data_IF_977853569674
#
_entry.id   IF_977853569674
#
_cell.length_a   1.000
_cell.length_b   1.000
_cell.length_c   1.000
_cell.angle_alpha   90.00
_cell.angle_beta   90.00
_cell.angle_gamma   90.00
#
_symmetry.space_group_name_H-M   'P 1'
#
loop_
_entity.id
_entity.type
_entity.pdbx_description
1 polymer ?
#
# COMPACT_ATOMS: atom_id res chain seq x y z
N UNK A 1 9.09 2.13 -8.95
CA UNK A 1 8.86 1.86 -8.05
C UNK A 1 7.36 0.96 -8.31
N UNK A 2 7.44 -0.66 -8.19
CA UNK A 2 6.34 -1.52 -8.72
C UNK A 2 5.71 -2.41 -7.19
N UNK A 3 4.48 -2.13 -7.39
CA UNK A 3 3.44 -3.09 -5.61
C UNK A 3 3.74 -4.37 -6.79
N UNK A 4 3.98 -5.20 -6.60
CA UNK A 4 3.40 -6.79 -7.21
C UNK A 4 2.65 -7.22 -6.19
N UNK A 5 1.51 -8.35 -6.92
CA UNK A 5 0.52 -8.87 -6.13
C UNK A 5 1.79 -10.30 -5.96
N UNK A 6 1.22 -10.98 -4.66
CA UNK A 6 2.22 -12.02 -4.39
C UNK A 6 3.36 -12.14 -4.38
N UNK A 7 4.24 -13.59 -3.87
CA UNK A 7 5.59 -13.16 -3.65
C UNK A 7 6.35 -13.54 -4.58
N UNK A 8 7.44 -12.02 -4.36
CA UNK A 8 8.73 -12.25 -5.20
C UNK A 8 8.34 -11.58 -6.78
N UNK A 9 8.85 -11.20 -7.72
CA UNK A 9 9.35 -10.29 -8.93
C UNK A 9 8.44 -11.28 -9.95
N UNK A 10 7.57 -11.82 -10.11
CA UNK A 10 7.00 -12.84 -10.71
C UNK A 10 5.30 -12.74 -11.04
N UNK A 11 5.26 -11.61 -9.72
CA UNK A 11 3.63 -11.44 -10.28
C UNK A 11 3.59 -10.54 -10.81
N UNK A 12 1.96 -9.85 -11.05
CA UNK A 12 1.69 -8.85 -12.05
C UNK A 12 1.48 -7.23 -10.98
N UNK A 13 2.23 -6.31 -11.69
CA UNK A 13 2.06 -5.58 -11.22
C UNK A 13 0.92 -4.89 -11.18
N UNK A 14 0.54 -4.83 -9.28
CA UNK A 14 -0.64 -4.17 -8.89
C UNK A 14 -0.84 -2.94 -9.04
N UNK A 15 0.35 -1.98 -8.58
CA UNK A 15 0.62 -0.68 -8.60
C UNK A 15 1.64 -0.26 -9.11
N UNK A 16 2.06 1.13 -9.58
CA UNK A 16 2.89 2.05 -9.71
C UNK A 16 3.33 2.96 -8.68
N UNK A 17 4.24 3.11 -8.29
CA UNK A 17 4.28 4.31 -7.46
C UNK A 17 4.88 5.33 -8.44
N UNK A 18 4.48 6.79 -8.08
CA UNK A 18 4.75 7.98 -9.04
C UNK A 18 4.39 8.89 -7.75
N UNK A 19 5.53 9.39 -7.01
CA UNK A 19 5.68 10.64 -6.20
C UNK A 19 5.33 10.47 -5.07
N UNK A 20 3.75 10.78 -4.92
CA UNK A 20 2.79 10.33 -3.75
C UNK A 20 2.11 9.92 -4.71
N UNK A 21 1.74 9.67 -5.32
CA UNK A 21 0.50 9.10 -6.23
C UNK A 21 0.99 7.21 -6.18
N UNK A 22 -0.46 6.30 -5.94
CA UNK A 22 -0.04 4.87 -6.28
C UNK A 22 -1.06 4.95 -7.43
N UNK A 23 -0.32 4.77 -8.59
CA UNK A 23 -1.33 4.31 -9.83
C UNK A 23 -1.72 2.85 -10.37
N UNK A 24 -2.86 2.61 -10.83
CA UNK A 24 -3.06 1.21 -11.19
C UNK A 24 -2.21 0.46 -11.92
N UNK A 25 -2.24 -0.02 -12.27
CA UNK A 25 -0.65 -1.18 -13.00
C UNK A 25 0.54 -1.15 -13.09
N UNK A 26 1.43 -1.07 -14.01
CA UNK A 26 2.50 -1.11 -14.75
C UNK A 26 2.60 0.45 -15.71
N UNK A 27 3.62 1.21 -15.24
CA UNK A 27 3.58 2.44 -15.96
C UNK A 27 2.76 3.71 -15.22
N UNK A 28 2.82 5.07 -15.68
CA UNK A 28 2.14 5.74 -15.13
C UNK A 28 1.02 6.79 -16.13
N UNK A 29 0.43 5.61 -16.70
CA UNK A 29 -0.90 6.36 -16.88
C UNK A 29 -1.93 5.58 -16.40
N UNK A 30 -2.27 4.74 -16.02
CA UNK A 30 -2.77 4.30 -14.81
C UNK A 30 -3.66 5.27 -14.10
N UNK A 31 -5.12 5.39 -13.89
CA UNK A 31 -5.80 6.23 -12.75
C UNK A 31 -5.32 5.95 -11.54
N UNK A 32 -4.70 6.87 -10.53
CA UNK A 32 -4.86 7.19 -9.18
C UNK A 32 -5.45 6.56 -8.47
N UNK A 33 -4.63 5.54 -7.24
CA UNK A 33 -5.59 4.70 -6.69
C UNK A 33 -5.31 5.26 -5.00
N UNK A 34 -4.72 5.72 -4.93
CA UNK A 34 -4.41 6.51 -3.86
C UNK A 34 -3.56 7.61 -3.76
N UNK A 35 -3.77 8.34 -2.94
CA UNK A 35 -2.64 9.30 -2.63
C UNK A 35 -1.96 9.35 -1.51
N UNK A 36 -0.62 9.28 -0.98
CA UNK A 36 0.16 9.21 0.57
C UNK A 36 0.19 10.55 0.66
N UNK A 37 -0.34 10.69 2.06
CA UNK A 37 -0.02 12.21 2.30
C UNK A 37 0.27 11.66 3.79
N UNK A 38 1.63 11.98 3.80
CA UNK A 38 2.44 11.92 5.13
C UNK A 38 2.19 10.75 5.54
N UNK A 39 1.61 10.39 6.69
CA UNK A 39 1.31 9.31 7.77
C UNK A 39 -0.11 8.84 6.84
N UNK A 40 -0.92 9.23 5.93
CA UNK A 40 -2.19 8.81 5.83
C UNK A 40 -2.27 8.30 3.91
N UNK A 41 -2.64 7.17 4.05
CA UNK A 41 -3.18 6.67 2.29
C UNK A 41 -4.07 7.10 2.38
N UNK A 42 -4.81 8.04 0.79
CA UNK A 42 -6.37 8.24 0.92
C UNK A 42 -6.59 7.44 -0.46
N UNK A 43 -7.88 7.48 -0.27
CA UNK A 43 -8.41 7.33 -1.66
C UNK A 43 -8.50 8.29 -2.44
N UNK A 44 -8.20 7.78 -4.17
CA UNK A 44 -8.18 8.61 -5.23
C UNK A 44 -6.60 9.99 -5.52
N UNK A 45 -7.07 10.57 -6.00
CA UNK A 45 -6.19 11.42 -6.43
C UNK A 45 -6.24 12.51 -5.35
N UNK A 46 -5.41 13.23 -4.76
CA UNK A 46 -5.64 14.52 -4.05
C UNK A 46 -5.96 14.47 -2.93
N UNK A 47 -5.94 15.34 -1.89
CA UNK A 47 -5.71 15.52 -0.37
C UNK A 47 -6.91 15.45 0.12
N UNK A 48 -8.50 15.06 -0.44
CA UNK A 48 -9.25 15.05 -0.28
C UNK A 48 -10.26 14.06 -0.21
N UNK A 49 -9.64 12.80 -0.60
CA UNK A 49 -10.17 11.42 -0.46
C UNK A 49 -9.97 11.18 1.47
N UNK A 50 -10.93 10.34 1.27
CA UNK A 50 -10.69 9.46 3.18
C UNK A 50 -9.68 9.01 3.16
N UNK A 51 -9.33 8.82 4.40
CA UNK A 51 -8.04 8.22 4.75
C UNK A 51 -8.27 6.50 4.97
N UNK A 52 -7.82 5.41 3.78
CA UNK A 52 -7.84 4.64 3.29
C UNK A 52 -7.90 3.84 4.54
N UNK A 53 -5.95 4.44 4.73
CA UNK A 53 -5.07 3.15 5.76
C UNK A 53 -3.99 5.03 6.83
N UNK A 54 -3.96 4.09 7.62
CA UNK A 54 -2.51 4.98 8.10
C UNK A 54 -1.15 4.20 8.90
N UNK A 55 -0.24 4.76 8.37
CA UNK A 55 0.90 4.14 8.09
C UNK A 55 1.37 4.11 9.77
N UNK A 56 2.24 3.40 10.36
CA UNK A 56 2.35 2.99 11.45
C UNK A 56 3.50 2.08 11.82
N UNK A 57 4.64 2.94 11.27
CA UNK A 57 6.03 1.96 11.87
C UNK A 57 5.61 0.95 10.63
N UNK A 58 5.79 -0.60 11.00
CA UNK A 58 5.47 -1.68 10.26
C UNK A 58 4.03 -1.71 10.22
N UNK A 59 3.32 -1.54 10.65
CA UNK A 59 2.07 -1.48 10.14
C UNK A 59 0.98 -0.77 9.43
N UNK A 60 0.41 -1.33 8.65
CA UNK A 60 -0.83 -0.14 7.78
C UNK A 60 -1.57 -0.91 8.49
N UNK A 61 -2.53 0.64 9.34
CA UNK A 61 -3.79 0.42 9.90
C UNK A 61 -4.76 0.71 8.79
N UNK A 62 -6.24 0.31 9.55
CA UNK A 62 -7.27 0.76 8.24
C UNK A 62 -8.05 2.00 8.85
N UNK A 63 -8.45 2.94 8.40
CA UNK A 63 -8.88 4.40 8.62
C UNK A 63 -7.62 5.37 9.05
N UNK A 64 -8.25 5.76 9.76
CA UNK A 64 -7.52 7.29 9.92
C UNK A 64 -7.02 7.00 11.60
N UNK A 65 -5.95 7.25 11.45
CA UNK A 65 -5.28 6.62 13.68
C UNK A 65 -4.55 5.82 13.62
N UNK A 66 -4.56 5.79 14.97
CA UNK A 66 -3.41 4.86 15.57
C UNK A 66 -4.59 3.54 16.19
N UNK A 67 -5.50 3.43 16.17
CA UNK A 67 -6.95 2.51 16.39
C UNK A 67 -7.04 1.42 15.70
N UNK A 68 -7.43 1.86 14.48
CA UNK A 68 -7.94 0.74 13.22
C UNK A 68 -6.81 -0.16 13.68
N UNK A 69 -7.33 -1.65 13.12
CA UNK A 69 -6.91 -2.91 13.17
C UNK A 69 -6.03 -3.08 12.20
N UNK A 70 -4.84 -3.39 11.83
CA UNK A 70 -3.44 -3.95 11.18
C UNK A 70 -4.13 -4.60 10.06
N UNK A 71 -4.26 -4.15 8.89
CA UNK A 71 -4.47 -4.81 7.89
C UNK A 71 -3.48 -5.51 6.98
N UNK A 72 -2.48 -5.22 7.24
CA UNK A 72 -0.72 -5.41 6.84
C UNK A 72 0.60 -5.24 7.52
N UNK A 73 1.36 -6.13 7.40
CA UNK A 73 2.64 -5.75 8.10
C UNK A 73 3.16 -5.59 6.86
N UNK A 74 4.55 -4.51 7.23
CA UNK A 74 5.88 -4.72 6.30
C UNK A 74 6.59 -5.41 7.07
N UNK A 75 7.18 -6.19 5.85
CA UNK A 75 8.57 -7.23 6.15
C UNK A 75 9.47 -6.70 4.95
N UNK A 76 10.27 -6.19 5.11
CA UNK A 76 11.47 -5.75 4.32
C UNK A 76 10.49 -5.26 2.83
N UNK A 77 10.83 -6.26 1.53
CA UNK A 77 10.23 -6.06 0.34
C UNK A 77 8.79 -6.63 0.52
N UNK A 78 8.21 -7.21 1.31
CA UNK A 78 7.14 -8.10 1.13
C UNK A 78 5.79 -7.04 2.38
N UNK A 79 4.74 -7.47 1.77
CA UNK A 79 3.49 -7.07 2.68
C UNK A 79 2.69 -8.28 3.06
N UNK A 80 2.21 -7.94 4.49
CA UNK A 80 1.57 -9.37 4.63
C UNK A 80 0.39 -9.18 5.40
N UNK A 81 -0.01 -9.75 4.88
CA UNK A 81 -1.53 -9.92 5.73
C UNK A 81 -1.27 -9.93 7.48
N UNK A 82 -2.21 -8.96 7.62
CA UNK A 82 -2.85 -8.99 8.95
C UNK A 82 -1.16 -8.09 9.93
N UNK A 83 -1.33 -8.56 11.33
CA UNK A 83 -0.55 -7.85 11.91
C UNK A 83 0.56 -9.01 12.47
N UNK A 84 1.95 -8.82 12.02
CA UNK A 84 2.95 -9.49 12.47
C UNK A 84 2.97 -10.23 11.07
N UNK A 85 4.49 -10.72 11.47
CA UNK A 85 5.37 -11.93 10.52
C UNK A 85 5.08 -13.42 10.24
N UNK A 86 3.51 -13.93 10.59
CA UNK A 86 2.86 -15.02 10.11
C UNK A 86 2.11 -14.95 8.77
N UNK A 87 1.33 -13.64 8.57
CA UNK A 87 0.86 -13.89 7.47
C UNK A 87 1.16 -13.85 6.18
N UNK A 88 0.30 -14.33 5.28
CA UNK A 88 0.48 -14.68 3.93
C UNK A 88 1.15 -13.61 3.26
N UNK A 89 2.13 -13.53 2.09
CA UNK A 89 2.91 -12.41 1.57
C UNK A 89 1.49 -11.96 0.40
N UNK A 90 0.86 -10.51 0.27
CA UNK A 90 0.11 -10.25 -0.44
C UNK A 90 0.68 -9.99 -1.68
N UNK A 91 1.94 -8.85 -1.07
CA UNK A 91 2.05 -7.94 -2.26
C UNK A 91 3.84 -7.80 -1.76
N UNK A 92 4.58 -7.79 -3.09
CA UNK A 92 6.09 -7.51 -3.23
C UNK A 92 6.29 -6.06 -3.71
N UNK A 93 7.81 -5.54 -3.21
CA UNK A 93 8.05 -3.99 -3.22
C UNK A 93 9.11 -4.14 -4.49
N UNK A 94 8.91 -3.71 -5.52
CA UNK A 94 9.93 -3.81 -6.73
C UNK A 94 11.01 -2.56 -6.78
#
# INVERSE_FOLDING_TARGET
MYIRNGKGLWGDVAYSVDGQYLRYGKGLWGDVAYTVDGQYVRYGKGLWGDVAYTLDGEYIRRGKGLWGDVAYTLDGEHIRHGKGLWGSIVYTLD
#
